data_IF_728962929340
#
_entry.id   IF_728962929340
#
_cell.length_a   1.000
_cell.length_b   1.000
_cell.length_c   1.000
_cell.angle_alpha   90.00
_cell.angle_beta   90.00
_cell.angle_gamma   90.00
#
_symmetry.space_group_name_H-M   'P 1'
#
loop_
_entity.id
_entity.type
_entity.pdbx_description
1 polymer ?
#
# COMPACT_ATOMS: atom_id res chain seq x y z
N UNK A 1 30.98 6.39 -10.10
CA UNK A 1 30.83 8.11 -9.54
C UNK A 1 29.87 7.39 -8.93
N UNK A 2 29.24 7.10 -7.78
CA UNK A 2 28.04 7.24 -6.54
C UNK A 2 27.92 8.48 -6.46
N UNK A 3 26.21 8.77 -7.00
CA UNK A 3 25.77 10.24 -6.99
C UNK A 3 25.38 10.18 -5.18
N UNK A 4 25.86 11.95 -4.72
CA UNK A 4 25.70 11.54 -3.45
C UNK A 4 23.93 11.33 -2.81
N UNK A 5 23.76 10.59 -2.06
CA UNK A 5 22.33 10.44 -1.67
C UNK A 5 21.66 12.26 -1.21
N UNK A 6 20.75 12.17 -2.36
CA UNK A 6 19.82 13.27 -2.15
C UNK A 6 18.79 13.18 -1.08
N UNK A 7 18.57 14.34 -0.47
CA UNK A 7 17.90 13.94 0.86
C UNK A 7 15.98 14.04 1.30
N UNK A 8 15.76 13.75 -0.27
CA UNK A 8 14.16 13.60 -1.20
C UNK A 8 14.61 12.16 -1.67
N UNK A 9 15.24 10.91 -1.74
CA UNK A 9 15.62 10.08 -2.64
C UNK A 9 14.27 9.35 -2.01
N UNK A 10 13.98 9.38 -0.85
CA UNK A 10 12.75 7.60 -0.44
C UNK A 10 11.79 7.65 -1.37
N UNK A 11 11.01 8.59 -1.54
CA UNK A 11 9.81 7.92 -2.81
C UNK A 11 10.24 7.47 -4.00
N UNK A 12 11.24 8.08 -4.15
CA UNK A 12 11.89 7.84 -6.10
C UNK A 12 12.67 5.99 -5.54
N UNK A 13 13.40 5.79 -4.16
CA UNK A 13 14.24 4.38 -4.15
C UNK A 13 12.93 2.96 -3.64
N UNK A 14 11.51 4.07 -3.26
CA UNK A 14 10.90 2.83 -2.65
C UNK A 14 10.22 2.54 -4.34
N UNK A 15 9.69 3.40 -4.73
CA UNK A 15 9.06 2.87 -6.07
C UNK A 15 10.06 2.16 -6.81
N UNK A 16 11.21 2.30 -6.96
CA UNK A 16 12.25 1.43 -7.74
C UNK A 16 12.40 -0.25 -7.26
N UNK A 17 12.48 -0.30 -5.99
CA UNK A 17 12.69 -1.14 -5.35
C UNK A 17 11.74 -2.34 -5.01
N UNK A 18 10.24 -1.63 -5.37
CA UNK A 18 9.22 -2.25 -5.24
C UNK A 18 8.72 -2.89 -7.23
N UNK A 19 9.59 -2.19 -7.70
CA UNK A 19 8.77 -2.31 -9.54
C UNK A 19 8.57 -3.49 -9.85
N UNK A 20 9.24 -4.68 -9.32
CA UNK A 20 9.04 -5.77 -10.17
C UNK A 20 8.51 -6.52 -9.45
N UNK A 21 8.35 -5.93 -7.88
CA UNK A 21 6.96 -6.81 -7.02
C UNK A 21 5.34 -6.51 -7.32
N UNK A 22 5.45 -4.81 -7.83
CA UNK A 22 4.43 -4.71 -8.10
C UNK A 22 4.03 -4.64 -9.12
N UNK A 23 4.65 -5.36 -10.69
CA UNK A 23 4.34 -5.97 -11.84
C UNK A 23 3.89 -7.40 -11.20
N UNK A 24 4.26 -8.08 -10.62
CA UNK A 24 4.18 -9.39 -10.19
C UNK A 24 2.49 -9.41 -9.69
N UNK A 25 2.24 -8.49 -8.81
CA UNK A 25 1.42 -8.59 -8.16
C UNK A 25 -0.29 -7.92 -9.09
N UNK A 26 0.30 -6.84 -10.03
CA UNK A 26 -0.98 -6.65 -10.40
C UNK A 26 -1.14 -7.86 -12.14
N UNK A 27 -0.07 -8.18 -11.51
CA UNK A 27 -0.56 -9.83 -12.67
C UNK A 27 -0.97 -11.22 -12.49
N UNK A 28 -1.11 -10.76 -10.43
CA UNK A 28 -1.28 -11.82 -10.48
C UNK A 28 -3.52 -12.39 -10.39
N UNK A 29 -3.73 -13.78 -10.82
CA UNK A 29 -4.95 -14.05 -11.32
C UNK A 29 -5.85 -13.47 -10.94
N UNK A 30 -6.25 -13.11 -9.62
CA UNK A 30 -7.08 -12.50 -9.24
C UNK A 30 -7.34 -10.48 -10.02
N UNK A 31 -5.83 -10.27 -10.00
CA UNK A 31 -6.16 -9.15 -10.63
C UNK A 31 -6.23 -8.74 -11.50
N UNK A 32 -5.94 -9.78 -12.87
CA UNK A 32 -6.28 -10.20 -13.70
C UNK A 32 -7.59 -10.34 -14.40
N UNK A 33 -8.25 -11.14 -13.73
CA UNK A 33 -10.06 -11.08 -13.75
C UNK A 33 -10.13 -9.81 -13.10
N UNK A 34 -9.70 -9.02 -11.88
CA UNK A 34 -10.65 -7.83 -12.07
C UNK A 34 -10.45 -6.84 -13.37
N UNK A 35 -9.39 -6.57 -13.38
CA UNK A 35 -9.17 -5.99 -14.68
C UNK A 35 -9.88 -6.32 -15.61
N UNK A 36 -10.01 -7.47 -16.09
CA UNK A 36 -11.17 -8.01 -17.49
C UNK A 36 -12.37 -7.86 -17.25
N UNK A 37 -13.40 -7.47 -15.45
CA UNK A 37 -14.27 -7.32 -15.18
C UNK A 37 -14.79 -8.83 -15.26
N UNK A 38 -14.25 -9.82 -14.61
CA UNK A 38 -14.62 -11.36 -14.20
C UNK A 38 -14.46 -11.57 -12.66
N UNK A 39 -14.57 -10.80 -12.23
CA UNK A 39 -14.72 -10.92 -10.76
C UNK A 39 -15.66 -10.95 -10.09
N UNK A 40 -16.37 -11.99 -9.40
CA UNK A 40 -17.69 -12.26 -8.95
C UNK A 40 -17.87 -11.35 -7.55
N UNK A 41 -19.52 -11.91 -7.35
CA UNK A 41 -19.86 -10.62 -6.16
C UNK A 41 -19.35 -11.12 -5.04
N UNK A 42 -19.19 -12.79 -4.85
CA UNK A 42 -18.63 -13.64 -3.78
C UNK A 42 -17.10 -13.21 -3.10
N UNK A 43 -16.36 -12.80 -4.84
CA UNK A 43 -14.82 -12.88 -4.71
C UNK A 43 -14.45 -11.33 -4.13
N UNK A 44 -15.57 -10.37 -4.26
CA UNK A 44 -15.59 -9.08 -4.45
C UNK A 44 -16.17 -8.56 -2.75
N UNK A 45 -16.38 -9.37 -2.63
CA UNK A 45 -16.63 -9.76 -0.61
C UNK A 45 -15.74 -9.72 -0.03
N UNK A 46 -14.81 -11.30 -0.64
CA UNK A 46 -14.03 -11.72 0.30
C UNK A 46 -12.54 -10.32 0.09
N UNK A 47 -12.05 -10.10 -0.88
CA UNK A 47 -11.11 -9.13 -1.02
C UNK A 47 -11.69 -8.01 0.11
N UNK A 48 -12.75 -7.55 -0.16
CA UNK A 48 -13.35 -6.41 0.92
C UNK A 48 -12.94 -6.55 1.99
N UNK A 49 -14.13 -7.94 2.63
CA UNK A 49 -14.01 -8.22 3.78
C UNK A 49 -12.06 -8.46 4.37
N UNK A 50 -11.36 -8.52 3.69
CA UNK A 50 -10.04 -9.01 4.31
C UNK A 50 -8.98 -7.56 4.17
N UNK A 51 -9.52 -6.88 3.20
CA UNK A 51 -9.02 -5.58 3.33
C UNK A 51 -9.64 -4.72 4.53
N UNK A 52 -10.52 -4.81 4.94
CA UNK A 52 -11.25 -4.42 6.37
C UNK A 52 -10.66 -4.88 7.36
N UNK A 53 -10.33 -6.06 7.74
CA UNK A 53 -9.18 -6.13 8.76
C UNK A 53 -8.08 -6.16 8.28
N UNK A 54 -7.47 -5.96 7.69
CA UNK A 54 -5.75 -5.02 7.19
C UNK A 54 -5.87 -3.67 7.30
N UNK A 55 -6.85 -3.17 7.06
CA UNK A 55 -7.01 -1.42 7.57
C UNK A 55 -7.08 -1.09 8.58
N UNK A 56 -7.72 -1.95 9.14
CA UNK A 56 -8.45 -2.50 11.04
C UNK A 56 -6.70 -2.43 11.75
N UNK A 57 -5.58 -2.92 11.34
CA UNK A 57 -4.94 -3.53 11.89
C UNK A 57 -3.82 -2.25 11.88
N UNK A 58 -4.05 -2.08 10.54
CA UNK A 58 -3.11 -0.74 10.36
C UNK A 58 -3.49 0.38 10.99
N UNK A 59 -4.54 1.38 10.91
CA UNK A 59 -4.88 2.37 11.61
C UNK A 59 -4.92 1.88 13.15
N UNK A 60 -5.03 0.93 13.78
CA UNK A 60 -4.50 0.63 14.77
C UNK A 60 -2.85 1.06 15.41
N UNK A 61 -2.87 0.24 14.86
CA UNK A 61 -0.71 0.71 14.28
C UNK A 61 -0.54 1.76 14.48
N UNK A 62 -1.01 2.47 13.36
CA UNK A 62 -0.78 4.15 13.40
C UNK A 62 -1.68 5.21 14.11
N UNK A 63 -2.41 5.01 15.07
CA UNK A 63 -2.76 5.62 16.30
C UNK A 63 -1.68 6.20 17.25
N UNK A 64 -0.94 4.80 17.71
CA UNK A 64 -0.17 4.96 18.88
C UNK A 64 1.40 5.73 18.08
N UNK A 65 1.50 5.52 17.06
CA UNK A 65 3.01 5.93 16.34
C UNK A 65 2.56 7.38 16.04
N UNK A 66 1.27 8.30 16.31
CA UNK A 66 1.25 9.44 15.45
C UNK A 66 1.92 10.72 15.73
N UNK A 67 2.62 10.55 16.91
CA UNK A 67 3.63 11.55 17.58
C UNK A 67 5.39 10.84 17.28
N UNK A 68 5.26 9.78 16.52
CA UNK A 68 6.25 9.28 16.49
C UNK A 68 7.20 10.19 15.38
N UNK A 69 8.27 10.38 15.98
CA UNK A 69 9.78 11.55 14.12
C UNK A 69 9.22 10.50 12.94
N UNK A 70 9.04 9.38 13.23
CA UNK A 70 9.51 8.53 11.39
C UNK A 70 8.13 8.55 10.94
N UNK A 71 6.97 8.86 11.65
CA UNK A 71 5.44 8.58 11.13
C UNK A 71 4.58 9.70 11.31
N UNK A 72 4.83 10.71 11.95
CA UNK A 72 4.50 11.51 12.45
C UNK A 72 3.88 12.75 11.03
N UNK A 73 4.98 12.89 9.93
CA UNK A 73 4.91 12.73 8.34
C UNK A 73 3.74 12.38 7.54
N UNK A 74 3.37 11.35 7.91
CA UNK A 74 2.64 10.56 7.32
C UNK A 74 1.13 10.16 8.16
N UNK A 75 0.90 10.93 9.12
CA UNK A 75 -0.68 11.24 9.37
C UNK A 75 -1.71 11.86 9.08
N UNK A 76 -2.14 11.62 7.91
CA UNK A 76 -3.72 11.92 7.41
C UNK A 76 -4.95 11.34 8.17
N UNK A 77 -5.66 11.21 8.70
CA UNK A 77 -6.60 10.37 9.28
C UNK A 77 -7.66 10.75 8.26
N UNK A 78 -7.61 12.13 8.14
CA UNK A 78 -9.13 12.44 7.28
C UNK A 78 -9.42 12.53 5.77
N UNK A 79 -8.34 11.93 5.65
CA UNK A 79 -7.89 11.95 3.99
C UNK A 79 -7.38 10.35 3.76
N UNK A 80 -7.24 9.36 4.65
CA UNK A 80 -6.67 8.24 4.15
C UNK A 80 -7.05 7.31 4.94
N UNK A 81 -7.51 7.22 6.04
CA UNK A 81 -8.62 6.24 6.73
C UNK A 81 -10.05 6.14 5.98
#
# INVERSE_FOLDING_TARGET
MECPPQPNSMPKDLKEATKDVHIQAENAEFMRNFQNCQVTREGFKLVMASLCHIYKALEEEVEPNKQNPVYSLLYFPEELH
#
